data_IF_197335410176
#
_entry.id   IF_197335410176
#
_cell.length_a   1.000
_cell.length_b   1.000
_cell.length_c   1.000
_cell.angle_alpha   90.00
_cell.angle_beta   90.00
_cell.angle_gamma   90.00
#
_symmetry.space_group_name_H-M   'P 1'
#
loop_
_entity.id
_entity.type
_entity.pdbx_description
1 polymer ?
#
# COMPACT_ATOMS: atom_id res chain seq x y z
N UNK A 1 -19.36 -30.96 2.81
CA UNK A 1 -20.32 -31.18 4.18
C UNK A 1 -19.71 -29.93 5.07
N UNK A 2 -20.78 -28.84 5.30
CA UNK A 2 -20.65 -27.47 5.49
C UNK A 2 -20.78 -27.63 7.17
N UNK A 3 -19.46 -27.56 7.83
CA UNK A 3 -19.31 -27.87 9.07
C UNK A 3 -19.55 -26.25 9.77
N UNK A 4 -21.23 -26.02 10.27
CA UNK A 4 -21.75 -25.04 10.63
C UNK A 4 -21.28 -24.37 12.03
N UNK A 5 -20.38 -25.39 12.85
CA UNK A 5 -19.57 -24.96 13.90
C UNK A 5 -18.96 -24.29 14.16
N UNK A 6 -17.82 -23.89 12.84
CA UNK A 6 -16.71 -22.91 12.88
C UNK A 6 -17.37 -21.62 12.67
N UNK A 7 -18.80 -21.12 12.72
CA UNK A 7 -19.34 -19.77 12.53
C UNK A 7 -19.61 -19.36 13.47
N UNK A 8 -19.52 -19.94 15.17
CA UNK A 8 -20.09 -19.37 16.69
C UNK A 8 -18.74 -19.43 17.58
N UNK A 9 -18.78 -18.35 18.02
CA UNK A 9 -18.11 -17.34 19.31
C UNK A 9 -16.98 -16.46 18.85
N UNK A 10 -16.90 -16.20 18.09
CA UNK A 10 -15.98 -14.71 17.70
C UNK A 10 -16.37 -14.17 16.25
N UNK A 11 -17.00 -13.51 15.91
CA UNK A 11 -17.44 -12.96 14.90
C UNK A 11 -16.35 -11.07 15.49
N UNK A 12 -15.73 -10.90 15.42
CA UNK A 12 -14.99 -10.13 15.34
C UNK A 12 -15.59 -8.64 14.36
N UNK A 13 -16.27 -7.89 15.17
CA UNK A 13 -16.58 -6.64 14.51
C UNK A 13 -15.51 -6.43 13.42
N UNK A 14 -16.23 -6.17 11.87
CA UNK A 14 -15.28 -6.04 10.99
C UNK A 14 -15.24 -4.35 10.68
N UNK A 15 -14.37 -4.24 11.22
CA UNK A 15 -13.95 -2.54 10.95
C UNK A 15 -13.66 -2.21 9.93
N UNK A 16 -13.99 -1.34 8.37
CA UNK A 16 -13.49 -1.51 7.31
C UNK A 16 -13.13 0.14 6.91
N UNK A 17 -11.94 0.66 6.60
CA UNK A 17 -11.28 1.92 6.58
C UNK A 17 -11.49 1.88 5.32
N UNK A 18 -12.34 2.75 5.04
CA UNK A 18 -12.42 3.37 3.77
C UNK A 18 -11.61 4.38 2.94
N UNK A 19 -10.92 4.77 1.73
CA UNK A 19 -9.98 5.52 1.51
C UNK A 19 -10.36 7.12 1.61
N UNK A 20 -10.16 7.91 2.26
CA UNK A 20 -10.31 9.33 2.82
C UNK A 20 -10.81 9.91 1.50
N UNK A 21 -11.67 10.75 1.63
CA UNK A 21 -12.19 12.02 0.55
C UNK A 21 -11.36 12.80 0.38
N UNK A 22 -11.33 13.83 -0.64
CA UNK A 22 -10.23 14.72 -0.90
C UNK A 22 -9.99 15.67 0.48
N UNK A 23 -11.72 15.94 1.16
CA UNK A 23 -12.19 16.76 2.41
C UNK A 23 -11.23 15.97 3.67
N UNK A 24 -11.44 14.85 3.64
CA UNK A 24 -10.74 14.29 4.95
C UNK A 24 -9.65 14.51 4.88
N UNK A 25 -8.72 14.54 3.96
CA UNK A 25 -7.34 14.53 3.18
C UNK A 25 -6.64 15.82 3.84
N UNK A 26 -7.81 17.13 3.41
CA UNK A 26 -7.16 17.95 3.19
C UNK A 26 -7.53 18.62 5.16
N UNK A 27 -8.40 18.10 5.57
CA UNK A 27 -8.10 18.08 7.65
C UNK A 27 -7.20 17.65 8.04
N UNK A 28 -6.83 16.48 7.68
CA UNK A 28 -5.82 15.57 8.33
C UNK A 28 -4.67 16.59 7.82
N UNK A 29 -4.12 17.01 6.83
CA UNK A 29 -2.92 17.11 6.45
C UNK A 29 -2.99 18.96 7.10
N UNK A 30 -4.35 19.36 7.24
CA UNK A 30 -4.20 20.76 7.95
C UNK A 30 -3.51 20.76 9.39
N UNK A 31 -4.63 19.59 10.15
CA UNK A 31 -4.16 19.38 10.84
C UNK A 31 -2.39 19.29 11.31
N UNK A 32 -2.03 18.58 10.43
CA UNK A 32 -0.16 18.46 10.46
C UNK A 32 0.25 20.18 10.19
N UNK A 33 -0.17 20.60 9.34
CA UNK A 33 0.14 21.83 8.77
C UNK A 33 0.29 23.04 10.08
N UNK A 34 -0.69 22.72 11.03
CA UNK A 34 -0.98 23.53 11.97
C UNK A 34 0.07 23.26 13.16
N UNK A 35 0.65 21.80 13.13
CA UNK A 35 1.65 21.17 13.84
C UNK A 35 2.85 21.99 13.76
N UNK A 36 3.11 21.48 12.95
CA UNK A 36 4.39 21.13 11.99
C UNK A 36 5.18 22.38 11.40
N UNK A 37 4.20 23.35 10.61
CA UNK A 37 4.59 24.39 9.83
C UNK A 37 4.18 25.71 10.76
N UNK A 38 5.62 26.56 9.99
CA UNK A 38 5.32 28.09 10.38
C UNK A 38 3.68 28.41 9.91
N UNK A 39 4.30 28.42 8.24
CA UNK A 39 3.45 29.15 7.46
C UNK A 39 3.13 27.93 5.97
N UNK A 40 2.01 28.23 5.78
CA UNK A 40 1.61 27.35 4.63
C UNK A 40 0.76 27.92 3.55
N UNK A 41 0.27 27.66 2.68
CA UNK A 41 -0.81 28.26 1.42
C UNK A 41 -1.95 26.84 1.70
N UNK A 42 -3.23 27.52 1.85
CA UNK A 42 -4.53 27.65 1.80
C UNK A 42 -4.68 25.88 0.71
N UNK A 43 -4.69 27.25 -0.45
CA UNK A 43 -5.06 26.64 -1.81
C UNK A 43 -4.22 25.43 -2.13
N UNK A 44 -3.10 25.46 -1.94
CA UNK A 44 -2.11 24.75 -2.27
C UNK A 44 -1.88 22.98 -1.41
N UNK A 45 -2.62 23.26 -0.41
CA UNK A 45 -3.02 22.65 0.65
C UNK A 45 -4.05 21.35 0.20
N UNK A 46 -5.19 22.70 -0.59
CA UNK A 46 -6.52 22.06 -1.18
C UNK A 46 -5.77 21.26 -2.49
N UNK A 47 -4.90 22.05 -2.92
CA UNK A 47 -4.57 20.86 -4.35
C UNK A 47 -3.96 19.50 -4.06
N UNK A 48 -2.62 19.95 -3.33
CA UNK A 48 -1.99 18.82 -2.42
C UNK A 48 -3.41 17.15 -1.88
N UNK A 49 -4.14 18.01 -1.22
CA UNK A 49 -5.16 17.07 -1.06
C UNK A 49 -5.79 16.70 -2.45
N UNK A 50 -6.53 17.10 -2.85
CA UNK A 50 -7.07 16.62 -4.43
C UNK A 50 -6.36 15.83 -5.19
N UNK A 51 -4.72 16.07 -5.30
CA UNK A 51 -4.02 15.03 -5.59
C UNK A 51 -3.93 13.87 -5.27
N UNK A 52 -3.79 14.33 -3.99
CA UNK A 52 -3.35 12.64 -3.20
C UNK A 52 -4.52 11.67 -3.56
N UNK A 53 -5.72 12.12 -3.13
CA UNK A 53 -6.78 11.22 -3.88
C UNK A 53 -6.48 10.65 -4.83
N UNK A 54 -6.62 11.48 -5.76
CA UNK A 54 -7.12 11.14 -7.51
C UNK A 54 -6.07 10.15 -7.89
N UNK A 55 -5.00 10.42 -7.26
CA UNK A 55 -3.10 9.70 -8.05
C UNK A 55 -2.66 9.01 -7.43
N UNK A 56 -3.10 8.84 -5.81
CA UNK A 56 -2.16 8.22 -4.62
C UNK A 56 -3.20 7.89 -3.61
N UNK A 57 -4.35 7.58 -4.35
CA UNK A 57 -5.54 6.41 -3.39
C UNK A 57 -5.66 7.33 -2.02
N UNK A 58 -5.28 7.97 -1.36
CA UNK A 58 -5.67 8.68 -0.90
C UNK A 58 -4.42 7.84 0.71
N UNK A 59 -3.71 7.80 0.03
CA UNK A 59 -2.57 7.30 1.31
C UNK A 59 -1.76 8.78 1.41
N UNK A 60 -2.69 8.78 3.33
CA UNK A 60 -1.87 9.89 3.77
C UNK A 60 -0.54 10.03 4.36
N UNK A 61 0.23 9.10 4.36
CA UNK A 61 1.69 8.67 4.41
C UNK A 61 2.59 9.67 3.53
N UNK A 62 1.88 9.50 2.02
CA UNK A 62 2.37 10.06 0.96
C UNK A 62 2.25 11.63 1.32
N UNK A 63 0.94 11.92 1.57
CA UNK A 63 0.37 13.49 1.90
C UNK A 63 1.10 14.21 3.12
N UNK A 64 1.59 13.52 3.85
CA UNK A 64 1.88 14.06 4.64
C UNK A 64 3.40 13.85 4.66
N UNK A 65 4.36 13.19 3.88
CA UNK A 65 5.76 13.07 3.70
C UNK A 65 5.72 14.43 2.23
N UNK A 66 5.08 14.55 1.56
CA UNK A 66 4.84 15.53 0.21
C UNK A 66 4.67 17.14 1.42
N UNK A 67 3.88 17.18 2.34
CA UNK A 67 3.84 18.09 3.10
C UNK A 67 5.13 18.58 3.95
N UNK A 68 5.89 17.57 4.53
CA UNK A 68 7.26 17.65 5.35
C UNK A 68 7.71 18.42 4.11
N UNK A 69 7.79 17.95 2.63
CA UNK A 69 8.84 18.08 1.43
C UNK A 69 8.58 19.92 1.49
N UNK A 70 7.58 19.88 1.08
CA UNK A 70 6.96 21.15 0.39
C UNK A 70 6.87 22.25 1.37
N UNK A 71 6.93 22.14 2.88
CA UNK A 71 7.45 23.12 3.83
C UNK A 71 8.59 23.21 4.28
N UNK A 72 9.72 22.67 3.89
CA UNK A 72 11.13 22.59 3.85
C UNK A 72 11.52 23.40 2.78
N UNK A 73 10.70 22.69 1.28
CA UNK A 73 11.28 24.14 0.58
C UNK A 73 10.83 25.74 0.75
N UNK A 74 9.34 25.53 0.98
CA UNK A 74 8.65 26.92 1.58
C UNK A 74 8.33 27.55 -0.21
N UNK A 75 7.95 26.76 -1.07
CA UNK A 75 7.29 26.91 -2.38
C UNK A 75 6.07 26.50 -3.02
N UNK A 76 4.81 27.03 -2.06
CA UNK A 76 3.47 26.30 -2.40
C UNK A 76 3.03 26.57 -3.97
N UNK A 77 3.89 27.05 -4.82
CA UNK A 77 3.29 26.85 -6.53
C UNK A 77 2.82 25.45 -7.01
N UNK A 78 2.07 24.95 -8.10
CA UNK A 78 1.37 24.00 -8.27
C UNK A 78 2.57 22.79 -8.59
N UNK A 79 3.56 23.83 -9.64
CA UNK A 79 4.76 22.56 -10.07
C UNK A 79 5.30 21.97 -8.86
N UNK A 80 5.75 22.72 -7.41
CA UNK A 80 5.88 22.40 -6.26
C UNK A 80 5.04 21.49 -5.58
N UNK A 81 4.03 21.74 -5.70
CA UNK A 81 3.02 21.08 -4.99
C UNK A 81 3.56 18.92 -5.80
N UNK A 82 3.61 19.12 -6.90
CA UNK A 82 2.97 18.18 -7.79
C UNK A 82 4.34 17.37 -7.68
N UNK A 83 5.76 18.11 -8.02
CA UNK A 83 7.68 17.72 -7.56
C UNK A 83 7.10 16.85 -6.04
N UNK A 84 6.68 17.67 -5.14
CA UNK A 84 6.40 16.48 -3.38
C UNK A 84 5.72 15.41 -3.65
N UNK A 85 4.68 15.59 -3.54
CA UNK A 85 3.76 14.16 -3.92
C UNK A 85 4.82 13.31 -4.84
N UNK A 86 4.95 13.89 -5.84
CA UNK A 86 5.70 12.45 -6.66
C UNK A 86 7.17 11.89 -5.87
N UNK A 87 7.96 12.97 -5.51
CA UNK A 87 9.28 12.67 -4.51
C UNK A 87 8.57 11.99 -3.35
N UNK A 88 7.44 12.21 -2.76
CA UNK A 88 6.88 11.71 -1.59
C UNK A 88 6.80 10.01 -1.26
N UNK A 89 6.08 10.17 -2.73
CA UNK A 89 5.19 8.45 -3.29
C UNK A 89 6.72 7.56 -3.17
N UNK A 90 7.78 8.01 -3.98
CA UNK A 90 9.19 7.37 -3.88
C UNK A 90 9.70 7.47 -2.55
N UNK A 91 10.19 7.86 -1.85
CA UNK A 91 10.32 7.88 -0.51
C UNK A 91 9.50 7.35 0.67
N UNK A 92 8.27 7.29 0.41
CA UNK A 92 7.36 6.22 1.43
C UNK A 92 7.55 4.61 0.75
N UNK A 93 7.39 4.46 -0.67
CA UNK A 93 7.35 3.48 -1.20
C UNK A 93 8.66 2.12 -0.24
N UNK A 94 9.98 2.99 -1.14
CA UNK A 94 11.30 2.69 -0.76
C UNK A 94 11.48 2.75 1.05
N UNK A 95 11.13 3.59 2.03
CA UNK A 95 11.16 3.36 3.14
C UNK A 95 10.08 1.76 3.31
N UNK A 96 9.44 1.87 2.86
CA UNK A 96 8.14 0.46 3.26
C UNK A 96 8.49 -0.69 2.60
N UNK A 97 9.38 -0.43 1.41
CA UNK A 97 9.86 -1.81 0.99
C UNK A 97 11.19 -2.52 1.91
N UNK A 98 12.37 -1.15 1.84
CA UNK A 98 13.24 -1.50 2.83
C UNK A 98 13.02 -2.10 4.75
N UNK A 99 11.58 -1.99 5.02
CA UNK A 99 11.32 -2.54 6.42
C UNK A 99 10.50 -3.46 6.12
N UNK A 100 10.50 -3.97 5.08
CA UNK A 100 9.89 -5.54 5.00
C UNK A 100 10.60 -6.42 5.37
N UNK A 101 10.31 -7.61 6.32
CA UNK A 101 11.17 -8.79 6.54
C UNK A 101 11.48 -9.45 5.22
N UNK A 102 12.39 -10.26 5.29
CA UNK A 102 13.02 -10.70 4.43
C UNK A 102 12.24 -12.21 3.09
N UNK A 103 11.13 -12.65 4.21
CA UNK A 103 10.09 -13.80 4.33
C UNK A 103 9.18 -12.68 3.52
N UNK A 104 8.78 -11.76 3.91
CA UNK A 104 7.46 -10.93 3.42
C UNK A 104 8.20 -10.37 1.97
N UNK A 105 9.36 -9.73 1.73
CA UNK A 105 10.04 -9.05 0.36
C UNK A 105 9.98 -10.34 -0.55
N UNK A 106 10.12 -11.80 0.09
CA UNK A 106 10.66 -12.86 -0.89
C UNK A 106 9.07 -13.06 -1.48
N UNK A 107 8.12 -13.24 -0.45
CA UNK A 107 7.07 -13.59 -0.90
C UNK A 107 6.23 -12.18 -2.16
N UNK A 108 6.61 -11.09 -1.67
CA UNK A 108 5.99 -9.68 -2.70
C UNK A 108 6.88 -10.45 -4.21
N UNK A 109 8.22 -10.47 -4.25
CA UNK A 109 8.85 -11.25 -5.20
C UNK A 109 8.02 -12.20 -6.10
N UNK A 110 7.33 -13.37 -5.13
CA UNK A 110 6.46 -14.56 -5.92
C UNK A 110 5.23 -13.72 -6.54
N UNK A 111 4.81 -12.88 -5.58
CA UNK A 111 3.66 -12.69 -6.56
C UNK A 111 3.91 -11.52 -7.89
N UNK A 112 5.10 -10.37 -7.77
CA UNK A 112 5.60 -9.58 -8.72
C UNK A 112 5.33 -10.89 -10.23
N UNK A 113 6.33 -12.03 -9.76
CA UNK A 113 6.03 -12.61 -10.76
C UNK A 113 5.02 -13.45 -11.42
N UNK A 114 4.46 -13.62 -10.09
CA UNK A 114 2.86 -14.79 -10.62
C UNK A 114 1.95 -13.94 -9.81
N UNK A 115 1.22 -13.18 -10.53
CA UNK A 115 -0.17 -12.20 -9.94
C UNK A 115 -1.61 -13.17 -9.75
N UNK A 116 -1.42 -14.63 -9.96
CA UNK A 116 -2.46 -15.38 -9.49
C UNK A 116 -2.32 -15.96 -8.02
N UNK A 117 -2.60 -15.54 -7.25
CA UNK A 117 -2.06 -15.93 -5.59
C UNK A 117 -2.09 -17.08 -5.15
N UNK A 118 -2.45 -18.57 -5.97
CA UNK A 118 -2.45 -20.14 -5.50
C UNK A 118 -1.33 -20.24 -6.19
N UNK A 119 -0.97 -19.83 -7.37
CA UNK A 119 0.31 -20.15 -8.31
C UNK A 119 1.63 -19.60 -7.03
N UNK A 120 1.42 -18.86 -6.61
CA UNK A 120 2.68 -17.75 -6.12
C UNK A 120 2.81 -18.15 -4.96
N UNK A 121 1.73 -18.90 -4.16
CA UNK A 121 2.05 -19.91 -2.72
C UNK A 121 2.41 -21.32 -3.57
N UNK A 122 2.34 -21.47 -4.65
CA UNK A 122 2.70 -23.09 -4.79
C UNK A 122 4.14 -23.11 -5.53
N UNK A 123 4.94 -21.32 -5.97
CA UNK A 123 5.99 -21.65 -5.95
C UNK A 123 6.69 -21.93 -4.40
N UNK A 124 6.11 -20.14 -3.17
CA UNK A 124 6.59 -19.92 -2.51
C UNK A 124 7.03 -21.32 -1.61
N UNK A 125 5.92 -22.44 -1.81
CA UNK A 125 6.15 -23.82 -0.68
C UNK A 125 7.28 -24.37 -1.02
N UNK A 126 6.81 -24.53 -2.58
CA UNK A 126 8.06 -25.30 -3.45
C UNK A 126 9.61 -24.70 -3.16
N UNK A 127 9.79 -23.72 -2.84
CA UNK A 127 10.94 -22.69 -2.40
C UNK A 127 11.78 -23.71 -1.71
N UNK A 128 13.03 -23.58 -2.17
CA UNK A 128 14.26 -24.41 -1.24
C UNK A 128 15.23 -23.05 -0.42
N UNK A 129 14.27 -22.14 -0.49
CA UNK A 129 14.82 -21.18 0.32
C UNK A 129 14.59 -21.39 1.97
N UNK A 130 15.62 -21.29 2.80
CA UNK A 130 15.35 -21.60 4.12
C UNK A 130 14.20 -20.65 4.67
N UNK A 131 14.15 -19.45 4.35
CA UNK A 131 13.39 -18.57 4.55
C UNK A 131 11.59 -18.55 4.16
N UNK A 132 11.60 -19.51 3.18
CA UNK A 132 10.11 -20.12 2.76
C UNK A 132 9.85 -21.18 2.98
N UNK A 133 10.64 -22.07 3.44
CA UNK A 133 10.50 -23.48 4.16
C UNK A 133 9.58 -23.69 5.09
N UNK A 134 8.31 -24.25 4.79
CA UNK A 134 7.45 -24.75 5.23
C UNK A 134 6.50 -23.78 5.56
N UNK A 135 6.36 -22.53 5.00
CA UNK A 135 5.30 -21.47 5.23
C UNK A 135 3.95 -22.24 4.47
N UNK A 136 3.01 -22.08 5.77
CA UNK A 136 1.84 -22.62 5.39
C UNK A 136 0.65 -21.76 4.46
N UNK A 137 -0.26 -22.03 3.78
CA UNK A 137 -0.77 -21.35 3.24
C UNK A 137 -1.72 -20.11 4.08
N UNK A 138 -1.78 -20.31 5.14
CA UNK A 138 -2.77 -19.42 6.15
C UNK A 138 -1.50 -18.14 6.60
N UNK A 139 -0.21 -18.66 6.93
CA UNK A 139 1.04 -17.85 6.31
C UNK A 139 1.09 -16.97 5.19
N UNK A 140 1.26 -17.69 4.19
CA UNK A 140 1.06 -17.04 3.19
C UNK A 140 0.23 -15.90 2.90
N UNK A 141 -1.12 -16.17 3.09
CA UNK A 141 -1.85 -15.02 2.61
C UNK A 141 -2.15 -14.09 3.85
N UNK A 142 -1.62 -14.29 4.96
CA UNK A 142 -1.57 -13.43 6.31
C UNK A 142 -0.21 -12.32 5.66
N UNK A 143 0.68 -12.56 4.89
CA UNK A 143 2.11 -11.57 4.71
C UNK A 143 1.08 -10.98 3.35
N UNK A 144 0.42 -12.12 2.29
CA UNK A 144 -0.23 -11.34 1.55
C UNK A 144 -1.22 -9.98 2.03
N UNK A 145 -2.11 -10.33 2.56
CA UNK A 145 -2.75 -9.27 3.41
C UNK A 145 -1.71 -7.82 3.81
N UNK A 146 -0.92 -8.40 4.63
CA UNK A 146 0.19 -7.45 4.88
C UNK A 146 0.41 -6.64 3.91
N UNK A 147 0.98 -7.36 3.31
CA UNK A 147 1.59 -6.51 1.66
C UNK A 147 0.77 -5.89 0.81
N UNK A 148 -0.56 -5.98 1.36
CA UNK A 148 -1.57 -5.25 0.81
C UNK A 148 -2.10 -4.00 1.68
N UNK A 149 -1.80 -3.91 3.03
CA UNK A 149 -2.35 -2.91 3.45
C UNK A 149 -1.25 -1.99 3.65
N UNK A 150 0.00 -2.55 3.90
CA UNK A 150 1.21 -1.54 3.20
C UNK A 150 0.90 -0.94 2.09
N UNK A 151 0.26 -1.16 1.31
CA UNK A 151 -0.26 -0.18 -0.45
C UNK A 151 0.59 -0.84 -1.32
N UNK A 152 1.19 -2.19 -0.77
CA UNK A 152 2.43 -2.49 -2.14
C UNK A 152 1.48 -3.46 -3.09
N UNK A 153 0.56 -4.14 -2.66
CA UNK A 153 -0.47 -4.56 -3.41
C UNK A 153 -1.80 -4.28 -3.55
N UNK A 154 -2.71 -4.88 -4.22
CA UNK A 154 -4.01 -5.03 -4.26
C UNK A 154 -4.49 -6.56 -4.67
N UNK A 155 -5.59 -6.65 -4.19
CA UNK A 155 -6.35 -8.10 -4.25
C UNK A 155 -7.41 -8.14 -5.04
N UNK A 156 -7.55 -8.94 -6.47
CA UNK A 156 -8.18 -8.61 -7.24
C UNK A 156 -9.40 -9.87 -6.95
N UNK A 157 -10.85 -10.10 -7.00
CA UNK A 157 -11.63 -11.32 -7.12
C UNK A 157 -11.60 -11.51 -8.68
N UNK A 158 -10.70 -12.43 -9.52
CA UNK A 158 -11.53 -12.87 -11.00
C UNK A 158 -12.02 -14.24 -10.93
N UNK A 159 -12.96 -13.82 -11.72
CA UNK A 159 -13.69 -15.28 -12.15
C UNK A 159 -13.19 -16.34 -13.43
N UNK A 160 -12.84 -17.75 -12.61
CA UNK A 160 -12.58 -18.34 -14.00
C UNK A 160 -13.14 -19.26 -13.71
N UNK A 161 -14.05 -20.02 -15.15
CA UNK A 161 -15.30 -20.81 -15.30
C UNK A 161 -16.81 -20.31 -13.98
N UNK A 162 -16.40 -21.67 -13.47
CA UNK A 162 -17.44 -21.67 -12.33
C UNK A 162 -16.69 -20.89 -10.60
N UNK A 163 -15.55 -20.77 -10.91
CA UNK A 163 -14.64 -20.43 -9.24
C UNK A 163 -14.30 -19.06 -9.48
N UNK A 164 -13.83 -18.54 -8.21
CA UNK A 164 -13.38 -17.34 -8.38
C UNK A 164 -12.05 -17.23 -7.56
N UNK A 165 -10.52 -16.84 -8.11
CA UNK A 165 -9.59 -16.96 -7.23
C UNK A 165 -9.20 -15.19 -7.01
N UNK A 166 -7.81 -15.23 -6.60
CA UNK A 166 -7.25 -14.11 -5.97
C UNK A 166 -6.12 -13.47 -6.83
N UNK A 167 -6.16 -12.39 -7.76
CA UNK A 167 -5.11 -12.00 -8.41
C UNK A 167 -4.98 -10.63 -7.49
N UNK A 168 -3.02 -10.59 -7.81
CA UNK A 168 -2.67 -9.49 -6.86
C UNK A 168 -2.77 -8.64 -7.77
N UNK A 169 -2.50 -7.37 -7.63
CA UNK A 169 -2.09 -6.53 -8.74
C UNK A 169 -0.92 -5.89 -8.29
N UNK A 170 0.09 -5.38 -8.74
CA UNK A 170 1.61 -4.60 -8.15
C UNK A 170 1.13 -3.10 -8.04
N UNK A 171 1.40 -2.45 -7.42
CA UNK A 171 1.47 -1.10 -7.42
C UNK A 171 2.34 -0.34 -6.65
N UNK A 172 3.72 -0.81 -7.13
CA UNK A 172 5.15 -0.43 -6.74
C UNK A 172 5.14 0.41 -7.91
N UNK A 173 5.56 0.99 -7.76
CA UNK A 173 6.38 1.59 -9.56
C UNK A 173 7.19 1.40 -9.62
N UNK A 174 7.32 0.93 -10.85
CA UNK A 174 8.35 -0.25 -11.99
C UNK A 174 9.54 0.57 -11.71
N UNK A 175 10.29 1.95 -11.34
CA UNK A 175 11.44 2.45 -11.33
C UNK A 175 11.96 2.14 -10.37
N UNK A 176 11.43 1.45 -8.73
CA UNK A 176 12.37 0.74 -8.20
C UNK A 176 12.54 -0.93 -7.91
N UNK A 177 11.82 -1.60 -8.90
CA UNK A 177 11.77 -2.55 -9.34
C UNK A 177 13.32 -3.14 -10.10
N UNK A 178 13.92 -2.04 -10.94
CA UNK A 178 14.98 -2.41 -12.30
C UNK A 178 16.27 -1.65 -11.04
N UNK A 179 16.67 -1.27 -9.97
CA UNK A 179 17.37 -0.47 -9.31
C UNK A 179 18.68 -1.90 -8.99
N UNK A 180 18.55 -3.30 -9.24
CA UNK A 180 19.15 -4.37 -8.79
C UNK A 180 19.26 -5.21 -10.03
N UNK A 181 19.75 -4.61 -11.50
CA UNK A 181 20.01 -5.74 -12.54
C UNK A 181 21.63 -4.90 -13.41
#
# INVERSE_FOLDING_TARGET
>A
MNDESVKSSLQPDHIVFHEYSSDEIREILKMRADEGLNRYDKESLGLLSAMLVRDYRSDARIGIKALEIIGRLNKWDDDSVRASLKQAYVEVEGETLKNLGDRDLLILAALIKNQDTNRAYSEVSASGNMLLRGVSKSTFFQSVNYLQNLGLITLIKKKIGRYYTMESQILLSMRLLYLES
#
